data_IF_873730722089
#
_entry.id   IF_873730722089
#
_cell.length_a   1.000
_cell.length_b   1.000
_cell.length_c   1.000
_cell.angle_alpha   90.00
_cell.angle_beta   90.00
_cell.angle_gamma   90.00
#
_symmetry.space_group_name_H-M   'P 1'
#
loop_
_entity.id
_entity.type
_entity.pdbx_description
1 polymer ?
#
# COMPACT_ATOMS: atom_id res chain seq x y z
N UNK A 1 6.90 -26.07 28.84
CA UNK A 1 5.95 -26.35 27.93
C UNK A 1 4.59 -25.23 27.64
N UNK A 2 4.43 -24.71 26.65
CA UNK A 2 3.40 -24.61 25.96
C UNK A 2 1.94 -24.88 25.81
N UNK A 3 0.84 -24.81 26.44
CA UNK A 3 -0.12 -25.58 26.44
C UNK A 3 -0.36 -25.99 24.44
N UNK A 4 -1.02 -27.02 25.07
CA UNK A 4 -1.58 -27.61 23.23
C UNK A 4 -2.74 -26.79 23.01
N UNK A 5 -2.85 -26.15 21.81
CA UNK A 5 -4.53 -25.85 21.12
C UNK A 5 -5.14 -26.18 20.65
N UNK A 6 -6.29 -26.21 20.72
CA UNK A 6 -7.65 -27.00 20.48
C UNK A 6 -8.41 -25.87 19.72
N UNK A 7 -9.04 -26.97 18.35
CA UNK A 7 -10.47 -26.00 17.64
C UNK A 7 -11.76 -25.66 18.87
N UNK A 8 -11.77 -25.79 20.23
CA UNK A 8 -12.56 -25.29 20.60
C UNK A 8 -11.88 -24.41 21.45
N UNK A 9 -10.50 -23.55 21.26
CA UNK A 9 -10.10 -22.44 21.96
C UNK A 9 -10.35 -21.19 20.50
N UNK A 10 -10.57 -21.72 19.33
CA UNK A 10 -10.83 -20.91 18.33
C UNK A 10 -12.68 -20.09 18.58
N UNK A 11 -12.38 -19.07 18.37
CA UNK A 11 -13.53 -17.71 17.84
C UNK A 11 -13.76 -17.16 16.28
N UNK A 12 -15.06 -17.08 16.02
CA UNK A 12 -15.18 -16.61 14.77
C UNK A 12 -14.42 -15.45 14.88
N UNK A 13 -13.65 -15.03 13.70
CA UNK A 13 -12.93 -14.15 13.37
C UNK A 13 -13.45 -13.29 11.74
N UNK A 14 -12.83 -11.99 11.96
CA UNK A 14 -13.13 -11.31 10.58
C UNK A 14 -12.46 -11.77 9.37
N UNK A 15 -12.46 -12.01 8.21
CA UNK A 15 -11.80 -12.08 7.09
C UNK A 15 -11.53 -10.69 5.93
N UNK A 16 -10.66 -10.57 5.63
CA UNK A 16 -10.11 -10.04 4.44
C UNK A 16 -9.07 -10.25 3.27
N UNK A 17 -9.13 -8.98 2.19
CA UNK A 17 -8.91 -9.73 0.58
C UNK A 17 -7.20 -8.47 0.65
N UNK A 18 -6.34 -9.16 0.62
CA UNK A 18 -5.02 -8.27 0.09
C UNK A 18 -5.10 -7.92 -1.36
N UNK A 19 -5.08 -6.63 -1.93
CA UNK A 19 -4.82 -6.51 -3.33
C UNK A 19 -3.54 -6.60 -3.24
N UNK A 20 -2.90 -7.62 -3.23
CA UNK A 20 -1.53 -8.30 -4.06
C UNK A 20 -1.36 -7.93 -5.47
N UNK A 21 -0.32 -7.47 -5.82
CA UNK A 21 -0.16 -7.79 -7.14
C UNK A 21 0.38 -8.82 -7.60
N UNK A 22 0.52 -9.51 -8.54
CA UNK A 22 1.34 -11.16 -9.06
C UNK A 22 2.35 -10.19 -10.17
N UNK A 23 3.40 -10.95 -10.78
CA UNK A 23 4.06 -10.57 -12.01
C UNK A 23 3.39 -11.60 -12.66
N UNK A 24 4.25 -11.14 -14.19
CA UNK A 24 4.02 -12.33 -15.49
C UNK A 24 4.09 -13.50 -15.34
N UNK A 25 5.40 -13.80 -14.70
CA UNK A 25 5.77 -14.80 -14.08
C UNK A 25 5.34 -15.64 -12.87
N UNK A 26 3.98 -14.96 -12.64
CA UNK A 26 3.52 -16.05 -11.36
C UNK A 26 3.94 -15.19 -9.99
N UNK A 27 5.05 -14.46 -9.76
CA UNK A 27 5.85 -14.20 -8.54
C UNK A 27 5.14 -13.12 -7.65
N UNK A 28 4.68 -12.90 -6.68
CA UNK A 28 4.48 -12.05 -5.61
C UNK A 28 4.75 -10.77 -5.83
N UNK A 29 4.33 -9.81 -5.60
CA UNK A 29 5.13 -8.32 -5.68
C UNK A 29 5.82 -8.24 -4.57
N UNK A 30 6.99 -8.17 -3.68
CA UNK A 30 7.38 -8.12 -2.61
C UNK A 30 7.15 -6.61 -2.17
N UNK A 31 7.19 -5.42 -2.99
CA UNK A 31 7.11 -3.94 -2.52
C UNK A 31 6.09 -3.17 -2.95
N UNK A 32 5.99 -2.03 -3.09
CA UNK A 32 5.30 -1.23 -3.50
C UNK A 32 5.19 -0.75 -5.20
N UNK A 33 4.22 -1.09 -5.69
CA UNK A 33 4.22 -1.25 -7.47
C UNK A 33 3.29 0.43 -7.41
N UNK A 34 3.63 1.31 -7.87
CA UNK A 34 3.13 2.59 -8.47
C UNK A 34 3.02 3.16 -9.97
N UNK A 35 2.30 3.07 -10.73
CA UNK A 35 2.18 3.52 -12.18
C UNK A 35 1.90 4.46 -12.55
N UNK A 36 2.23 5.57 -13.30
CA UNK A 36 1.59 6.72 -13.85
C UNK A 36 1.68 6.55 -15.11
N UNK A 37 0.56 7.60 -15.87
CA UNK A 37 0.25 7.51 -17.37
C UNK A 37 -0.37 9.00 -16.83
N UNK A 38 -0.20 9.55 -17.99
CA UNK A 38 -0.83 11.09 -18.62
C UNK A 38 -1.48 11.69 -17.70
N UNK A 39 -2.57 10.92 -16.76
CA UNK A 39 -4.05 11.26 -16.22
C UNK A 39 -4.25 10.27 -15.04
N UNK A 40 -3.13 9.84 -14.79
CA UNK A 40 -3.30 8.31 -13.78
C UNK A 40 -1.96 8.47 -13.23
N UNK A 41 -2.55 7.95 -11.35
CA UNK A 41 -1.64 7.27 -10.81
C UNK A 41 -2.42 6.10 -10.45
N UNK A 42 -1.65 4.88 -10.41
CA UNK A 42 -2.48 3.47 -9.84
C UNK A 42 -1.48 3.11 -8.50
N UNK A 43 -2.14 2.59 -7.88
CA UNK A 43 -1.09 2.25 -7.66
C UNK A 43 -1.83 0.67 -7.33
N UNK A 44 -0.81 -0.12 -7.62
CA UNK A 44 -0.98 -1.60 -8.33
C UNK A 44 -0.57 -2.83 -7.37
N UNK A 45 0.66 -2.31 -6.27
CA UNK A 45 0.81 -2.94 -5.10
C UNK A 45 0.74 -2.24 -3.97
N UNK A 46 0.96 -2.32 -2.28
CA UNK A 46 1.16 -1.44 -1.58
C UNK A 46 1.19 -2.49 -0.01
N UNK A 47 2.10 -3.91 0.21
CA UNK A 47 1.85 -4.58 1.03
C UNK A 47 2.22 -4.18 2.00
N UNK A 48 2.01 -5.06 3.19
CA UNK A 48 2.44 -4.69 4.46
C UNK A 48 3.97 -4.17 4.50
N UNK A 49 3.91 -2.85 4.82
CA UNK A 49 2.99 -2.49 6.45
C UNK A 49 2.30 -1.54 5.84
N UNK A 50 1.26 -1.67 4.31
CA UNK A 50 0.16 -0.35 3.91
C UNK A 50 -0.33 0.60 4.81
N UNK A 51 -1.07 -0.47 5.81
CA UNK A 51 -1.67 0.19 6.56
C UNK A 51 -1.46 1.12 7.55
N UNK A 52 0.15 1.22 8.31
CA UNK A 52 0.30 1.87 9.39
C UNK A 52 1.49 2.72 8.76
N UNK A 53 1.83 2.65 7.46
CA UNK A 53 2.45 3.62 6.93
C UNK A 53 1.57 4.09 5.55
N UNK A 54 0.20 4.30 5.47
CA UNK A 54 -0.62 4.71 4.81
C UNK A 54 -0.37 5.91 4.53
N UNK A 55 -0.11 7.13 5.96
CA UNK A 55 0.18 8.49 5.37
C UNK A 55 1.50 8.93 4.84
N UNK A 56 2.20 7.96 4.71
CA UNK A 56 3.61 8.73 4.09
C UNK A 56 3.16 8.13 2.82
N UNK A 57 2.95 6.83 2.63
CA UNK A 57 2.58 6.14 0.79
C UNK A 57 1.22 7.48 0.58
N UNK A 58 0.63 8.25 1.09
CA UNK A 58 -0.39 9.10 0.65
C UNK A 58 0.42 10.50 0.73
N UNK A 59 1.23 11.11 1.16
CA UNK A 59 2.22 11.73 0.76
C UNK A 59 2.97 11.74 -0.66
N UNK A 60 3.75 10.59 -0.73
CA UNK A 60 4.47 9.98 -1.61
C UNK A 60 3.77 10.27 -3.32
N UNK A 61 2.11 9.44 -2.88
CA UNK A 61 1.59 9.65 -3.88
C UNK A 61 0.99 10.86 -4.35
N UNK A 62 0.18 11.57 -3.33
CA UNK A 62 0.32 13.72 -3.13
C UNK A 62 1.48 14.22 -4.17
N UNK A 63 2.35 13.93 -4.09
CA UNK A 63 3.73 14.79 -4.48
C UNK A 63 3.61 14.59 -5.79
N UNK A 64 3.95 12.77 -6.36
CA UNK A 64 3.53 12.76 -7.66
C UNK A 64 2.36 13.17 -8.54
N UNK A 65 1.04 13.21 -7.78
CA UNK A 65 0.40 14.05 -8.62
C UNK A 65 0.18 15.51 -8.83
N UNK A 66 1.20 16.48 -7.50
CA UNK A 66 0.97 17.62 -8.18
C UNK A 66 2.10 17.92 -9.11
N UNK A 67 3.16 16.84 -9.25
CA UNK A 67 3.94 17.21 -10.43
C UNK A 67 3.41 16.85 -12.14
N UNK A 68 2.94 15.64 -11.71
CA UNK A 68 2.15 14.83 -13.07
C UNK A 68 0.94 16.06 -13.56
N UNK A 69 0.27 16.14 -12.64
CA UNK A 69 -1.02 17.20 -12.98
C UNK A 69 -1.03 18.35 -12.85
N UNK A 70 0.14 19.10 -12.26
CA UNK A 70 0.40 20.09 -12.22
C UNK A 70 -0.48 21.19 -10.95
N UNK A 71 -0.72 20.85 -10.17
CA UNK A 71 -1.27 20.78 -8.70
C UNK A 71 -0.57 21.88 -7.84
N UNK A 72 -1.29 22.55 -6.87
CA UNK A 72 -0.67 23.70 -5.84
C UNK A 72 0.10 22.48 -5.15
N UNK A 73 1.79 22.41 -5.12
CA UNK A 73 2.52 22.12 -3.48
C UNK A 73 2.05 21.85 -2.60
N UNK A 74 1.85 20.62 -1.69
CA UNK A 74 1.91 20.58 -0.41
C UNK A 74 2.12 21.33 0.68
N UNK A 75 1.20 21.54 1.66
CA UNK A 75 1.99 22.74 2.67
C UNK A 75 2.46 22.01 3.36
N UNK A 76 4.41 22.84 3.38
CA UNK A 76 5.30 22.51 3.98
C UNK A 76 6.57 21.40 3.48
N UNK A 77 5.91 21.45 1.82
CA UNK A 77 6.67 21.19 1.13
C UNK A 77 8.16 22.05 0.50
N UNK A 78 8.32 23.13 1.77
CA UNK A 78 9.54 24.21 1.20
C UNK A 78 10.66 23.79 0.96
N UNK A 79 11.16 23.36 0.29
CA UNK A 79 12.68 22.84 0.25
C UNK A 79 13.70 23.72 0.72
N UNK A 80 14.51 23.28 1.54
CA UNK A 80 15.30 23.89 2.12
C UNK A 80 16.65 24.80 1.50
#
# INVERSE_FOLDING_TARGET
MIPELSVTDLSPGGAGVRAQALDANGFLVDDFRIVEAERMIHVLNAPSPAATASISIGLSIARRAGKNFGLAPLSGDQEP
#
